data_IF_244377909185
#
_entry.id   IF_244377909185
#
_cell.length_a   1.000
_cell.length_b   1.000
_cell.length_c   1.000
_cell.angle_alpha   90.00
_cell.angle_beta   90.00
_cell.angle_gamma   90.00
#
_symmetry.space_group_name_H-M   'P 1'
#
loop_
_entity.id
_entity.type
_entity.pdbx_description
1 polymer ?
#
# COMPACT_ATOMS: atom_id res chain seq x y z
N UNK A 1 19.39 13.32 -1.77
CA UNK A 1 18.64 13.32 -2.99
C UNK A 1 17.77 12.12 -2.89
N UNK A 2 16.37 12.45 -2.63
CA UNK A 2 15.22 11.70 -1.77
C UNK A 2 14.60 11.01 -3.61
N UNK A 3 15.24 9.68 -4.24
CA UNK A 3 14.55 9.37 -4.93
C UNK A 3 13.85 8.17 -4.38
N UNK A 4 12.58 7.81 -4.70
CA UNK A 4 11.21 6.95 -4.31
C UNK A 4 11.43 5.76 -6.16
N UNK A 5 12.18 4.93 -5.76
CA UNK A 5 11.88 4.11 -7.18
C UNK A 5 10.70 3.20 -7.05
N UNK A 6 9.85 3.08 -7.52
CA UNK A 6 8.52 2.36 -8.07
C UNK A 6 8.88 1.78 -9.64
N UNK A 7 9.11 0.47 -9.11
CA UNK A 7 9.06 -1.05 -10.28
C UNK A 7 8.15 -2.04 -10.00
N UNK A 8 7.43 -1.80 -11.28
CA UNK A 8 6.45 -2.42 -11.78
C UNK A 8 6.92 -3.62 -12.31
N UNK A 9 7.09 -4.76 -11.62
CA UNK A 9 7.64 -6.05 -12.61
C UNK A 9 5.98 -6.71 -13.20
N UNK A 10 5.54 -6.67 -12.62
CA UNK A 10 3.91 -7.34 -13.45
C UNK A 10 2.85 -6.35 -12.20
N UNK A 11 1.69 -6.57 -12.35
CA UNK A 11 0.33 -6.05 -11.77
C UNK A 11 0.47 -6.95 -10.28
N UNK A 12 1.13 -7.65 -10.21
CA UNK A 12 1.20 -8.55 -8.97
C UNK A 12 2.28 -8.29 -7.86
N UNK A 13 3.21 -7.58 -8.11
CA UNK A 13 4.50 -6.99 -7.08
C UNK A 13 4.91 -5.57 -7.49
N UNK A 14 5.03 -4.92 -6.25
CA UNK A 14 5.59 -3.75 -6.05
C UNK A 14 6.73 -3.55 -5.12
N UNK A 15 7.98 -3.02 -5.64
CA UNK A 15 9.16 -2.58 -4.98
C UNK A 15 9.44 -1.28 -5.00
N UNK A 16 9.59 -0.52 -3.69
CA UNK A 16 9.68 1.09 -3.27
C UNK A 16 11.00 0.69 -2.61
N UNK A 17 11.75 1.70 -2.48
CA UNK A 17 12.79 2.31 -1.51
C UNK A 17 12.33 3.56 -1.11
N UNK A 18 11.93 3.78 0.70
CA UNK A 18 11.26 4.82 1.18
C UNK A 18 12.52 5.39 2.32
N UNK A 19 12.83 6.38 2.08
CA UNK A 19 13.61 7.11 3.06
C UNK A 19 12.90 7.94 4.19
N UNK A 20 13.56 7.63 5.70
CA UNK A 20 13.06 8.79 6.69
C UNK A 20 11.50 8.00 7.13
N UNK A 21 10.99 6.82 7.18
CA UNK A 21 9.63 6.60 7.44
C UNK A 21 9.47 6.61 8.68
N UNK A 22 8.94 7.30 8.81
CA UNK A 22 8.02 7.12 10.65
C UNK A 22 7.30 6.27 11.30
N UNK A 23 6.42 6.12 9.88
CA UNK A 23 5.09 5.12 10.09
C UNK A 23 4.57 4.56 8.87
N UNK A 24 4.28 2.88 8.95
CA UNK A 24 3.61 2.22 8.00
C UNK A 24 2.15 1.74 8.50
N UNK A 25 1.25 1.62 7.88
CA UNK A 25 -0.55 1.19 8.29
C UNK A 25 -1.19 1.54 7.33
N UNK A 26 -2.31 0.18 7.49
CA UNK A 26 -2.89 0.62 6.66
C UNK A 26 -4.56 0.49 7.09
N UNK A 27 -5.47 1.33 6.70
CA UNK A 27 -6.96 0.79 6.55
C UNK A 27 -7.63 -0.27 6.67
N UNK A 28 -8.40 -0.45 7.32
CA UNK A 28 -9.59 -1.46 6.98
C UNK A 28 -9.59 -1.69 5.43
N UNK A 29 -10.31 -3.04 5.00
CA UNK A 29 -10.31 -3.25 3.86
C UNK A 29 -12.11 -2.89 3.69
N UNK A 30 -12.49 -2.03 2.78
CA UNK A 30 -14.02 -1.35 2.37
C UNK A 30 -13.95 -1.96 1.13
N UNK A 31 -15.40 -3.04 1.33
CA UNK A 31 -15.85 -2.85 0.08
C UNK A 31 -16.33 -1.86 -0.80
N UNK A 32 -16.81 -1.50 -1.87
CA UNK A 32 -16.95 -0.36 -2.80
C UNK A 32 -18.62 -1.09 -3.61
N UNK A 33 -19.26 0.54 -4.26
CA UNK A 33 -20.44 0.13 -4.77
C UNK A 33 -20.31 -1.16 -5.48
N UNK A 34 -19.59 -1.52 -6.68
CA UNK A 34 -19.57 -2.26 -7.40
C UNK A 34 -19.20 -3.69 -7.33
N UNK A 35 -18.39 -4.29 -5.50
CA UNK A 35 -18.64 -5.42 -5.32
C UNK A 35 -16.75 -5.43 -5.01
N UNK A 36 -16.19 -4.57 -5.60
CA UNK A 36 -14.67 -4.34 -5.68
C UNK A 36 -14.03 -3.93 -4.46
N UNK A 37 -13.23 -4.80 -3.42
CA UNK A 37 -12.68 -4.11 -2.48
C UNK A 37 -11.48 -3.57 -2.08
N UNK A 38 -11.31 -2.29 -1.25
CA UNK A 38 -10.51 -1.22 -1.50
C UNK A 38 -9.63 -1.10 -0.19
N UNK A 39 -8.44 -1.06 -0.28
CA UNK A 39 -7.40 -0.79 0.87
C UNK A 39 -7.01 0.39 0.49
N UNK A 40 -6.08 1.42 1.36
CA UNK A 40 -5.08 2.34 1.90
C UNK A 40 -4.04 2.11 2.72
N UNK A 41 -2.86 1.54 1.71
CA UNK A 41 -1.41 1.92 2.46
C UNK A 41 -0.99 3.03 3.06
N UNK A 42 -0.64 3.13 4.22
CA UNK A 42 0.25 4.86 4.02
C UNK A 42 1.49 4.86 4.45
N UNK A 43 2.36 5.62 4.09
CA UNK A 43 3.66 5.25 4.65
C UNK A 43 4.40 6.77 4.96
N UNK A 44 4.19 6.90 6.09
CA UNK A 44 4.88 8.56 6.35
C UNK A 44 6.35 8.62 6.66
N UNK A 45 6.61 9.88 6.01
CA UNK A 45 7.88 10.34 6.35
C UNK A 45 7.83 11.11 7.21
N UNK A 46 9.40 12.30 7.35
CA UNK A 46 9.51 13.29 8.25
C UNK A 46 9.64 14.71 7.69
N UNK A 47 9.25 13.82 5.85
CA UNK A 47 8.70 15.35 5.06
C UNK A 47 7.48 15.11 4.24
N UNK A 48 7.11 14.45 4.43
CA UNK A 48 5.20 13.55 3.86
C UNK A 48 4.91 12.22 3.79
N UNK A 49 4.04 12.04 3.00
CA UNK A 49 3.53 11.29 3.28
C UNK A 49 3.02 10.11 1.76
N UNK A 50 3.43 8.93 1.50
CA UNK A 50 3.43 8.14 0.44
C UNK A 50 1.74 7.11 0.88
N UNK A 51 0.94 7.12 -0.13
CA UNK A 51 -0.62 6.80 0.09
C UNK A 51 -0.88 5.93 -0.76
N UNK A 52 -1.00 4.51 -1.05
CA UNK A 52 -1.12 3.26 -2.12
C UNK A 52 -2.12 2.89 -1.94
N UNK A 53 -2.86 3.39 -3.23
CA UNK A 53 -4.51 2.75 -3.24
C UNK A 53 -4.51 1.36 -3.47
N UNK A 54 -5.21 0.30 -2.85
CA UNK A 54 -4.77 -1.37 -3.61
C UNK A 54 -6.73 -1.48 -3.72
N UNK A 55 -7.35 -2.39 -5.38
CA UNK A 55 -8.15 -2.99 -5.27
C UNK A 55 -7.81 -4.33 -5.44
N UNK A 56 -8.93 -4.83 -4.92
CA UNK A 56 -9.00 -6.48 -5.33
C UNK A 56 -10.51 -7.42 -5.55
N UNK A 57 -10.82 -8.63 -5.99
CA UNK A 57 -11.89 -8.96 -5.83
C UNK A 57 -12.38 -9.56 -4.33
N UNK A 58 -11.56 -9.67 -3.34
CA UNK A 58 -11.66 -10.23 -2.41
C UNK A 58 -11.16 -9.37 -1.21
N UNK A 59 -11.65 -9.53 -0.15
CA UNK A 59 -10.77 -8.56 1.57
C UNK A 59 -9.65 -9.39 1.62
N UNK A 60 -10.01 -10.71 1.11
CA UNK A 60 -8.33 -11.69 1.51
C UNK A 60 -7.22 -11.48 0.69
N UNK A 61 -7.37 -10.74 -0.16
CA UNK A 61 -6.41 -10.26 -1.03
C UNK A 61 -5.46 -9.15 -0.79
N UNK A 62 -6.32 -8.28 0.35
CA UNK A 62 -6.03 -7.10 1.10
C UNK A 62 -5.15 -7.22 2.18
N UNK A 63 -5.67 -8.53 2.75
CA UNK A 63 -5.22 -9.05 4.06
C UNK A 63 -3.62 -8.49 4.22
N UNK A 64 -3.07 -7.53 4.86
CA UNK A 64 -1.48 -7.52 5.69
C UNK A 64 -1.59 -8.21 6.72
N UNK A 65 -0.75 -9.51 6.50
CA UNK A 65 -0.31 -10.11 7.47
C UNK A 65 1.11 -9.80 7.65
N UNK A 66 1.34 -9.72 8.81
CA UNK A 66 2.45 -9.57 9.63
C UNK A 66 3.43 -10.56 9.33
N UNK A 67 4.60 -10.23 8.82
CA UNK A 67 5.55 -11.46 8.78
C UNK A 67 6.33 -11.62 9.94
N UNK A 68 5.68 -12.61 10.68
CA UNK A 68 5.85 -13.46 11.67
C UNK A 68 7.65 -13.92 11.57
#
# INVERSE_FOLDING_TARGET
MKVAAISFNDNHSISMDVEGVTYIGTAQPLQLDDGTWFLELLIRTKTGTVALQLVADTPEELAVRGYD
#
